data_IF_701046834438
#
_entry.id   IF_701046834438
#
_cell.length_a   1.000
_cell.length_b   1.000
_cell.length_c   1.000
_cell.angle_alpha   90.00
_cell.angle_beta   90.00
_cell.angle_gamma   90.00
#
_symmetry.space_group_name_H-M   'P 1'
#
loop_
_entity.id
_entity.type
_entity.pdbx_description
1 polymer ?
#
# COMPACT_ATOMS: atom_id res chain seq x y z
N UNK A 1 -26.39 -12.68 -36.56
CA UNK A 1 -24.52 -12.10 -36.04
C UNK A 1 -25.36 -10.63 -35.14
N UNK A 2 -25.16 -11.00 -33.80
CA UNK A 2 -25.55 -10.42 -32.57
C UNK A 2 -24.74 -8.80 -32.47
N UNK A 3 -25.45 -7.80 -32.96
CA UNK A 3 -24.83 -6.48 -32.62
C UNK A 3 -24.85 -6.29 -31.46
N UNK A 4 -23.44 -6.37 -30.76
CA UNK A 4 -22.62 -5.82 -29.55
C UNK A 4 -22.79 -4.34 -29.52
N UNK A 5 -24.10 -3.45 -28.59
CA UNK A 5 -24.05 -2.90 -28.87
C UNK A 5 -23.19 -1.77 -28.41
N UNK A 6 -22.64 0.00 -29.08
CA UNK A 6 -22.13 0.55 -29.01
C UNK A 6 -21.33 0.92 -27.26
N UNK A 7 -22.51 0.39 -26.09
CA UNK A 7 -22.70 0.92 -24.56
C UNK A 7 -21.89 -0.14 -23.99
N UNK A 8 -21.45 -1.53 -24.87
CA UNK A 8 -20.73 -2.60 -23.86
C UNK A 8 -19.02 -2.06 -24.14
N UNK A 9 -18.69 -1.48 -25.48
CA UNK A 9 -17.38 -1.13 -25.64
C UNK A 9 -16.98 0.19 -24.44
N UNK A 10 -18.11 1.07 -24.40
CA UNK A 10 -17.75 2.27 -23.71
C UNK A 10 -17.13 1.51 -22.08
N UNK A 11 -18.63 0.79 -21.60
CA UNK A 11 -18.35 0.09 -20.31
C UNK A 11 -16.80 -0.96 -19.89
N UNK A 12 -16.32 -1.17 -20.87
CA UNK A 12 -14.89 -1.83 -21.21
C UNK A 12 -14.09 -0.77 -20.95
N UNK A 13 -14.06 0.19 -21.88
CA UNK A 13 -13.39 1.43 -22.01
C UNK A 13 -13.25 2.34 -20.29
N UNK A 14 -14.35 2.21 -19.95
CA UNK A 14 -14.80 2.89 -18.46
C UNK A 14 -13.92 2.22 -17.43
N UNK A 15 -14.07 0.57 -17.58
CA UNK A 15 -13.80 -0.05 -16.61
C UNK A 15 -11.93 0.11 -16.76
N UNK A 16 -11.53 0.25 -17.84
CA UNK A 16 -10.31 0.31 -18.50
C UNK A 16 -9.41 1.35 -17.55
N UNK A 17 -9.83 2.59 -17.51
CA UNK A 17 -9.83 3.84 -16.79
C UNK A 17 -9.39 3.53 -14.94
N UNK A 18 -10.13 3.48 -14.71
CA UNK A 18 -10.08 2.94 -13.40
C UNK A 18 -9.30 1.91 -12.86
N UNK A 19 -8.26 0.82 -13.87
CA UNK A 19 -7.58 -0.20 -13.46
C UNK A 19 -6.54 -0.20 -13.13
N UNK A 20 -5.99 1.44 -13.42
CA UNK A 20 -4.55 1.20 -13.83
C UNK A 20 -3.26 1.31 -12.24
N UNK A 21 -3.76 1.54 -11.75
CA UNK A 21 -3.50 1.87 -10.08
C UNK A 21 -3.15 0.07 -9.11
N UNK A 22 -4.12 -0.79 -9.66
CA UNK A 22 -4.41 -1.80 -9.32
C UNK A 22 -3.41 -3.06 -9.50
N UNK A 23 -2.93 -2.91 -11.28
CA UNK A 23 -2.26 -4.39 -11.61
C UNK A 23 -1.05 -4.26 -10.94
N UNK A 24 -0.27 -3.69 -10.55
CA UNK A 24 1.44 -3.38 -10.29
C UNK A 24 1.53 -4.13 -9.34
N UNK A 25 0.71 -3.89 -7.82
CA UNK A 25 0.95 -4.81 -6.74
C UNK A 25 -0.22 -6.19 -6.87
N UNK A 26 -1.24 -6.20 -7.81
CA UNK A 26 -1.91 -7.22 -8.24
C UNK A 26 -0.71 -8.55 -8.44
N UNK A 27 -0.11 -7.61 -9.80
CA UNK A 27 0.97 -8.90 -10.19
C UNK A 27 1.78 -8.82 -9.53
N UNK A 28 2.50 -7.91 -8.58
CA UNK A 28 3.68 -8.61 -7.77
C UNK A 28 3.24 -9.02 -6.52
N UNK A 29 1.95 -9.10 -6.07
CA UNK A 29 1.60 -10.15 -4.99
C UNK A 29 1.24 -11.15 -5.23
N UNK A 30 0.71 -11.57 -6.89
CA UNK A 30 0.53 -12.98 -7.31
C UNK A 30 1.80 -13.35 -7.52
N UNK A 31 3.14 -12.96 -8.16
CA UNK A 31 4.85 -13.08 -8.41
C UNK A 31 5.15 -14.00 -7.20
N UNK A 32 4.68 -13.50 -6.02
CA UNK A 32 5.45 -13.45 -4.77
C UNK A 32 4.80 -14.89 -4.59
N UNK A 33 3.58 -15.00 -5.02
CA UNK A 33 2.89 -16.26 -4.37
C UNK A 33 3.37 -17.60 -5.46
N UNK A 34 3.66 -17.28 -6.34
CA UNK A 34 4.08 -18.42 -7.24
C UNK A 34 5.60 -18.57 -6.97
N UNK A 35 6.80 -17.48 -6.40
CA UNK A 35 8.15 -17.46 -6.39
C UNK A 35 8.14 -18.37 -5.09
N UNK A 36 7.35 -18.01 -3.70
CA UNK A 36 7.37 -19.06 -2.82
C UNK A 36 6.47 -20.06 -2.87
N UNK A 37 6.00 -20.47 -3.34
CA UNK A 37 5.46 -21.54 -3.50
C UNK A 37 3.97 -21.75 -2.64
N UNK A 38 3.46 -20.60 -2.39
CA UNK A 38 2.69 -20.45 -1.19
C UNK A 38 1.47 -20.05 -1.42
N UNK A 39 0.31 -20.48 -2.37
CA UNK A 39 -1.06 -20.32 -3.00
C UNK A 39 -1.71 -20.05 -2.19
N UNK A 40 -1.32 -20.62 -1.04
CA UNK A 40 -3.38 -20.40 0.13
C UNK A 40 -2.82 -19.42 1.25
N UNK A 41 -1.72 -18.55 0.84
CA UNK A 41 -1.62 -17.20 1.57
C UNK A 41 -1.16 -15.83 0.54
N UNK A 42 -2.38 -16.24 -0.93
CA UNK A 42 -1.80 -15.11 -1.62
C UNK A 42 -2.46 -13.90 -1.33
N UNK A 43 -3.38 -13.62 -0.52
CA UNK A 43 -4.12 -12.50 0.01
C UNK A 43 -2.74 -11.94 0.83
N UNK A 44 -2.23 -12.22 1.60
CA UNK A 44 -0.73 -11.74 3.01
C UNK A 44 0.04 -11.27 1.76
N UNK A 45 0.13 -11.73 0.58
CA UNK A 45 1.52 -11.86 -0.61
C UNK A 45 0.73 -9.74 -1.08
N UNK A 46 -0.39 -10.27 -1.48
CA UNK A 46 -1.17 -8.68 -1.96
C UNK A 46 -1.31 -7.76 -0.94
N UNK A 47 -1.37 -8.11 0.24
CA UNK A 47 -1.46 -7.23 1.61
C UNK A 47 0.00 -6.38 1.31
N UNK A 48 0.57 -7.19 1.21
CA UNK A 48 2.09 -6.80 0.91
C UNK A 48 2.47 -5.77 0.52
N UNK A 49 2.31 -6.22 -1.32
CA UNK A 49 2.67 -5.54 -2.55
C UNK A 49 2.15 -4.55 -2.36
N UNK A 50 0.87 -4.41 -1.77
CA UNK A 50 0.08 -2.80 -1.28
C UNK A 50 0.64 -1.92 -0.68
N UNK A 51 1.19 -2.45 0.48
CA UNK A 51 1.67 -1.59 1.59
C UNK A 51 3.39 -1.24 1.40
N UNK A 52 4.11 -2.15 0.75
CA UNK A 52 5.38 -2.23 1.02
C UNK A 52 6.05 -1.61 -1.15
N UNK A 53 7.06 -1.96 -1.01
CA UNK A 53 7.73 -1.63 -2.10
C UNK A 53 8.18 -3.14 -2.74
N UNK A 54 7.26 -3.00 -4.56
CA UNK A 54 7.30 -4.10 -5.11
C UNK A 54 8.76 -4.88 -5.04
N UNK A 55 9.52 -3.92 -5.21
CA UNK A 55 11.02 -4.49 -5.97
C UNK A 55 11.41 -5.42 -5.09
N UNK A 56 11.44 -4.73 -3.70
CA UNK A 56 12.24 -5.26 -2.58
C UNK A 56 11.73 -6.45 -2.19
N UNK A 57 10.09 -6.40 -2.25
CA UNK A 57 9.47 -7.79 -1.88
C UNK A 57 9.74 -8.71 -2.97
N UNK A 58 10.24 -8.16 -4.25
CA UNK A 58 10.62 -9.37 -5.12
C UNK A 58 11.76 -9.78 -5.36
N UNK A 59 12.86 -8.76 -4.68
CA UNK A 59 14.11 -8.82 -4.52
C UNK A 59 14.21 -9.73 -3.22
N UNK A 60 13.77 -9.86 -2.48
CA UNK A 60 13.83 -10.47 -0.45
C UNK A 60 12.95 -11.98 -1.31
N UNK A 61 12.23 -12.20 -2.01
CA UNK A 61 11.54 -13.28 -2.81
C UNK A 61 12.70 -14.21 -3.12
N UNK A 62 13.05 -14.01 -4.34
CA UNK A 62 14.27 -14.11 -5.05
C UNK A 62 15.75 -14.71 -4.20
N UNK A 63 16.13 -14.07 -3.37
CA UNK A 63 16.92 -14.59 -2.15
C UNK A 63 16.55 -15.75 -1.89
N UNK A 64 15.28 -15.97 -1.11
CA UNK A 64 14.76 -16.94 -0.61
C UNK A 64 14.61 -18.18 -1.49
N UNK A 65 14.60 -17.96 -2.38
CA UNK A 65 14.16 -19.10 -3.98
C UNK A 65 15.58 -19.61 -4.03
N UNK A 66 16.06 -18.94 -3.91
CA UNK A 66 18.00 -19.50 -4.00
C UNK A 66 18.64 -20.05 -3.10
N UNK A 67 18.46 -19.74 -1.79
CA UNK A 67 18.66 -21.04 -0.61
C UNK A 67 17.90 -22.48 -0.66
N UNK A 68 19.16 -23.44 -0.98
CA UNK A 68 18.70 -24.91 -1.27
C UNK A 68 18.46 -25.26 0.09
N UNK A 69 18.17 -24.92 1.44
CA UNK A 69 18.44 -25.84 2.33
C UNK A 69 16.93 -24.46 3.46
N UNK A 70 15.60 -24.06 2.18
CA UNK A 70 14.85 -23.68 3.03
C UNK A 70 13.72 -24.56 2.26
N UNK A 71 12.91 -25.18 3.22
CA UNK A 71 11.59 -26.42 3.07
C UNK A 71 10.27 -25.33 2.79
N UNK A 72 10.47 -24.49 3.74
CA UNK A 72 8.75 -23.70 4.10
C UNK A 72 9.61 -22.00 3.16
N UNK A 73 9.53 -21.51 1.84
CA UNK A 73 9.87 -21.10 1.48
C UNK A 73 8.76 -19.47 2.15
N UNK A 74 7.79 -19.39 1.90
CA UNK A 74 6.51 -18.28 2.75
C UNK A 74 6.94 -18.50 4.06
N UNK A 75 6.98 -19.14 4.94
CA UNK A 75 7.22 -19.32 6.39
C UNK A 75 8.62 -18.07 6.31
N UNK A 76 9.67 -18.69 5.36
CA UNK A 76 10.86 -18.12 5.72
C UNK A 76 11.39 -16.63 4.67
N UNK A 77 10.23 -16.36 4.29
CA UNK A 77 10.30 -15.03 3.95
C UNK A 77 9.73 -14.61 4.60
N UNK A 78 8.36 -14.74 5.36
CA UNK A 78 7.74 -13.76 6.51
C UNK A 78 8.76 -13.33 7.65
N UNK A 79 9.75 -14.82 8.05
CA UNK A 79 10.55 -14.23 8.96
C UNK A 79 11.23 -13.30 8.52
N UNK A 80 11.98 -13.39 7.64
CA UNK A 80 13.02 -11.85 6.96
C UNK A 80 12.75 -10.78 6.71
N UNK A 81 11.52 -10.75 5.86
CA UNK A 81 10.60 -9.87 5.98
C UNK A 81 10.41 -8.99 7.55
N UNK A 82 10.10 -10.16 8.32
CA UNK A 82 9.86 -9.05 9.91
C UNK A 82 11.09 -8.68 9.95
N UNK A 83 12.04 -9.07 10.16
CA UNK A 83 13.21 -8.69 10.27
C UNK A 83 14.11 -8.17 9.74
N UNK A 84 13.84 -7.76 8.47
CA UNK A 84 14.31 -6.70 7.53
C UNK A 84 13.02 -5.37 7.31
N UNK A 85 12.11 -5.28 7.51
CA UNK A 85 10.97 -4.45 7.68
C UNK A 85 10.93 -2.93 7.84
N UNK A 86 11.10 -2.20 6.28
CA UNK A 86 11.27 -0.64 6.65
C UNK A 86 9.76 -0.56 6.65
N UNK A 87 9.59 0.74 7.37
CA UNK A 87 8.37 1.49 7.51
C UNK A 87 7.71 1.16 6.13
N UNK A 88 6.09 1.12 6.11
CA UNK A 88 4.94 0.67 4.71
C UNK A 88 5.37 2.20 4.26
N UNK A 89 5.43 2.48 2.55
CA UNK A 89 5.39 3.39 2.11
C UNK A 89 4.31 4.24 2.32
N UNK A 90 3.10 4.05 2.70
CA UNK A 90 1.79 4.80 2.69
C UNK A 90 1.77 5.23 4.18
N UNK A 91 2.73 5.06 5.38
CA UNK A 91 2.52 5.31 5.95
C UNK A 91 3.25 6.88 6.14
N UNK A 92 4.74 7.12 5.65
CA UNK A 92 4.97 8.23 5.19
C UNK A 92 4.03 9.38 5.11
N UNK A 93 3.64 9.34 3.78
CA UNK A 93 2.77 10.26 3.46
C UNK A 93 1.59 10.66 3.76
N UNK A 94 0.53 9.77 5.02
CA UNK A 94 -0.44 10.01 5.50
C UNK A 94 -0.33 10.34 7.14
N UNK A 95 0.68 10.49 7.65
CA UNK A 95 0.81 10.79 9.00
C UNK A 95 1.45 12.34 9.11
N UNK A 96 2.25 12.38 7.86
CA UNK A 96 2.80 13.95 7.80
C UNK A 96 1.08 14.93 7.93
N UNK A 97 0.69 14.04 6.28
CA UNK A 97 -0.49 15.00 6.22
C UNK A 97 -1.45 15.22 7.07
N UNK A 98 -1.70 14.22 8.09
CA UNK A 98 -2.93 14.51 9.48
C UNK A 98 -2.44 15.04 10.57
N UNK A 99 -0.95 14.87 10.79
CA UNK A 99 -0.67 16.14 11.74
C UNK A 99 -0.01 16.70 11.31
N UNK A 100 0.17 17.84 10.17
CA UNK A 100 0.79 18.95 9.95
C UNK A 100 -1.38 19.59 9.75
N UNK A 101 -2.00 19.04 9.38
CA UNK A 101 -3.33 19.87 9.42
C UNK A 101 -4.13 19.99 11.17
N UNK A 102 -3.76 18.79 11.96
CA UNK A 102 -3.56 19.07 13.23
C UNK A 102 -3.26 20.00 13.78
N UNK A 103 -1.80 20.22 13.69
CA UNK A 103 -1.15 20.88 14.19
C UNK A 103 -1.20 22.44 13.87
N UNK A 104 -1.79 22.80 12.47
CA UNK A 104 -2.16 24.33 12.26
C UNK A 104 -3.35 24.40 12.68
N UNK A 105 -4.25 23.57 12.62
CA UNK A 105 -5.66 23.80 13.72
C UNK A 105 -5.29 24.05 15.32
N UNK A 106 -4.52 23.26 16.02
CA UNK A 106 -4.16 23.68 17.11
C UNK A 106 -3.70 25.14 17.11
N UNK A 107 -2.76 25.53 16.40
CA UNK A 107 -2.55 26.85 16.60
C UNK A 107 -2.90 28.11 16.53
N UNK A 108 -4.06 27.60 15.15
CA UNK A 108 -5.12 28.75 15.46
C UNK A 108 -6.41 28.54 16.10
N UNK A 109 -6.45 27.50 17.02
CA UNK A 109 -7.31 27.58 17.82
C UNK A 109 -6.85 28.05 19.43
N UNK A 110 -5.58 28.24 19.70
CA UNK A 110 -4.82 28.07 20.34
C UNK A 110 -4.54 30.32 20.25
N UNK A 111 -4.24 30.84 18.44
CA UNK A 111 -4.39 32.58 18.53
C UNK A 111 -6.09 32.67 18.86
N UNK A 112 -6.90 32.38 18.56
CA UNK A 112 -8.32 32.47 18.76
C UNK A 112 -8.24 32.90 20.10
N UNK A 113 -7.98 31.96 21.00
CA UNK A 113 -8.31 31.91 22.61
C UNK A 113 -7.28 33.34 23.01
N UNK A 114 -6.61 33.63 22.70
CA UNK A 114 -5.45 34.36 23.20
C UNK A 114 -6.17 36.27 22.79
N UNK A 115 -6.23 36.13 21.77
CA UNK A 115 -6.85 37.30 21.27
C UNK A 115 -8.38 37.48 22.00
N UNK A 116 -9.26 36.77 22.13
CA UNK A 116 -10.41 36.45 22.97
C UNK A 116 -10.30 37.68 24.46
N UNK A 117 -9.03 37.14 24.85
CA UNK A 117 -9.08 37.41 26.38
C UNK A 117 -8.34 38.98 26.75
N UNK A 118 -7.95 39.52 25.54
CA UNK A 118 -7.24 40.49 25.53
C UNK A 118 -8.55 41.82 25.30
N UNK A 119 -9.41 41.36 24.77
CA UNK A 119 -10.77 42.33 24.50
C UNK A 119 -11.86 42.26 25.48
N UNK A 120 -11.35 41.63 26.64
CA UNK A 120 -12.23 41.65 27.55
C UNK A 120 -12.08 42.26 29.33
N UNK A 121 -10.60 42.58 28.89
CA UNK A 121 -9.58 43.47 30.02
C UNK A 121 -9.78 45.13 29.84
N UNK A 122 -10.98 45.50 28.71
CA UNK A 122 -10.87 47.10 28.58
C UNK A 122 -12.04 47.46 29.28
#
# INVERSE_FOLDING_TARGET
MQKASRGYAEVIRERGKTSRVRRSFQFSGLTLTELLHDRNHKTIYLGLARKYDNEWLLRLAKDVLSRENVKNHGAYFMRLFQQSAKKPLRFIAKNEMHTRKRKQLRLKLRKRTNNRRLTTNN
#
